data_IF_201067512545
#
_entry.id   IF_201067512545
#
_cell.length_a   1.000
_cell.length_b   1.000
_cell.length_c   1.000
_cell.angle_alpha   90.00
_cell.angle_beta   90.00
_cell.angle_gamma   90.00
#
_symmetry.space_group_name_H-M   'P 1'
#
loop_
_entity.id
_entity.type
_entity.pdbx_description
1 polymer ?
#
# COMPACT_ATOMS: atom_id res chain seq x y z
N UNK A 1 20.61 -9.03 -20.36
CA UNK A 1 20.84 -8.69 -18.42
C UNK A 1 20.65 -7.68 -18.19
N UNK A 2 19.55 -7.29 -17.29
CA UNK A 2 19.56 -6.00 -17.11
C UNK A 2 20.59 -5.28 -16.04
N UNK A 3 21.17 -4.14 -16.58
CA UNK A 3 22.14 -3.42 -15.40
C UNK A 3 21.46 -3.66 -13.95
N UNK A 4 22.60 -3.94 -13.31
CA UNK A 4 22.16 -4.02 -11.68
C UNK A 4 21.59 -2.20 -11.39
N UNK A 5 20.54 -2.14 -10.55
CA UNK A 5 19.98 -0.85 -10.44
C UNK A 5 21.13 -0.59 -9.16
N UNK A 6 22.02 0.95 -9.00
CA UNK A 6 22.52 1.15 -8.19
C UNK A 6 21.88 1.26 -6.68
N UNK A 7 20.82 0.63 -6.55
CA UNK A 7 19.96 1.05 -5.17
C UNK A 7 19.21 -0.26 -4.88
N UNK A 8 18.71 -0.68 -3.79
CA UNK A 8 17.59 -1.61 -3.59
C UNK A 8 16.39 -0.87 -3.71
N UNK A 9 15.36 -2.21 -4.33
CA UNK A 9 14.48 -2.30 -4.83
C UNK A 9 13.67 -2.67 -3.25
N UNK A 10 12.53 -1.89 -2.88
CA UNK A 10 11.65 -2.46 -2.01
C UNK A 10 10.23 -2.66 -2.46
N UNK A 11 9.28 -3.04 -2.65
CA UNK A 11 7.99 -2.80 -2.73
C UNK A 11 7.27 -3.29 -1.59
N UNK A 12 6.57 -1.75 -1.52
CA UNK A 12 5.94 -1.19 -0.30
C UNK A 12 4.22 -1.77 -0.18
N UNK A 13 3.84 -2.59 -1.43
CA UNK A 13 2.73 -3.11 -1.20
C UNK A 13 2.41 -4.48 -1.93
N UNK A 14 2.36 -5.23 -0.86
CA UNK A 14 2.06 -6.94 -1.26
C UNK A 14 0.82 -7.83 -0.33
N UNK A 15 0.59 -8.34 -0.99
CA UNK A 15 -0.61 -9.59 0.08
C UNK A 15 -0.13 -11.37 0.36
N UNK A 16 0.06 -11.81 1.32
CA UNK A 16 0.10 -13.27 1.01
C UNK A 16 -1.29 -13.81 1.84
N UNK A 17 -0.84 -15.24 1.36
CA UNK A 17 -2.19 -15.35 1.99
C UNK A 17 -1.69 -17.32 1.65
N UNK A 18 -2.32 -18.27 2.25
CA UNK A 18 -2.83 -19.78 1.85
C UNK A 18 -3.67 -20.62 2.57
N UNK A 19 -4.09 -21.49 2.14
CA UNK A 19 -5.19 -22.30 3.02
C UNK A 19 -4.11 -22.83 4.10
N UNK A 20 -4.21 -22.61 5.33
CA UNK A 20 -3.69 -23.19 6.12
C UNK A 20 -4.77 -23.14 7.74
N UNK A 21 -5.27 -24.61 8.13
CA UNK A 21 -6.39 -24.99 9.40
C UNK A 21 -5.61 -23.74 10.87
N UNK A 22 -4.11 -23.37 11.11
CA UNK A 22 -3.72 -22.77 11.79
C UNK A 22 -4.13 -21.06 11.49
N UNK A 23 -4.73 -20.78 10.48
CA UNK A 23 -4.75 -19.44 10.09
C UNK A 23 -6.02 -19.52 9.02
N UNK A 24 -7.33 -19.38 9.46
CA UNK A 24 -8.53 -19.69 8.54
C UNK A 24 -9.00 -18.63 8.32
N UNK A 25 -9.30 -18.66 6.90
CA UNK A 25 -10.19 -17.21 6.50
C UNK A 25 -11.19 -17.10 6.96
N UNK A 26 -11.44 -15.57 7.09
CA UNK A 26 -12.55 -14.92 7.74
C UNK A 26 -13.83 -15.75 6.83
N UNK A 27 -14.50 -16.61 7.74
CA UNK A 27 -15.97 -16.79 7.57
C UNK A 27 -16.99 -15.91 6.35
N UNK A 28 -17.00 -14.54 6.56
CA UNK A 28 -17.92 -13.12 6.08
C UNK A 28 -17.32 -13.26 4.75
N UNK A 29 -16.46 -13.69 4.41
CA UNK A 29 -15.87 -13.43 2.96
C UNK A 29 -17.11 -14.69 2.27
N UNK A 30 -17.70 -13.76 0.53
CA UNK A 30 -18.56 -14.49 -0.15
C UNK A 30 -17.79 -15.56 -0.93
N UNK A 31 -16.45 -15.51 -1.19
CA UNK A 31 -15.77 -16.22 -1.05
C UNK A 31 -14.30 -16.41 -1.11
N UNK A 32 -13.05 -17.64 -1.02
CA UNK A 32 -12.21 -17.55 -1.15
C UNK A 32 -10.81 -18.13 -2.36
N UNK A 33 -9.76 -17.57 -1.86
CA UNK A 33 -8.70 -17.72 -2.86
C UNK A 33 -9.08 -19.04 -2.88
N UNK A 34 -8.43 -19.45 -4.20
CA UNK A 34 -8.79 -21.14 -5.02
C UNK A 34 -7.18 -21.80 -4.47
N UNK A 35 -6.18 -20.47 -5.59
CA UNK A 35 -4.80 -21.01 -5.14
C UNK A 35 -3.74 -20.24 -3.77
N UNK A 36 -2.89 -20.87 -3.58
CA UNK A 36 -1.78 -20.15 -2.55
C UNK A 36 -1.34 -19.10 -3.02
N UNK A 37 -1.08 -18.05 -2.38
CA UNK A 37 -0.06 -17.56 -2.64
C UNK A 37 1.00 -16.61 -1.25
N UNK A 38 1.75 -17.98 -1.30
CA UNK A 38 2.08 -17.84 0.01
C UNK A 38 3.70 -16.54 0.12
N UNK A 39 4.16 -16.35 0.81
CA UNK A 39 5.66 -15.95 1.50
C UNK A 39 6.61 -16.42 0.67
N UNK A 40 6.82 -17.88 0.58
CA UNK A 40 7.96 -18.22 -0.30
C UNK A 40 7.86 -18.49 -1.59
N UNK A 41 6.38 -18.23 -2.19
CA UNK A 41 6.63 -17.35 -3.69
C UNK A 41 6.52 -16.11 -4.24
N UNK A 42 6.19 -15.33 -3.57
CA UNK A 42 6.75 -14.21 -3.30
C UNK A 42 8.21 -13.76 -3.09
N UNK A 43 8.86 -14.38 -2.14
CA UNK A 43 10.20 -14.51 -1.60
C UNK A 43 11.37 -15.05 -3.17
N UNK A 44 10.15 -16.09 -3.69
CA UNK A 44 11.00 -16.09 -5.29
C UNK A 44 10.79 -15.39 -6.19
N UNK A 45 9.67 -14.77 -6.57
CA UNK A 45 10.11 -13.53 -6.80
C UNK A 45 10.62 -11.96 -6.94
N UNK A 46 10.47 -11.68 -5.70
CA UNK A 46 11.75 -10.88 -5.55
C UNK A 46 13.01 -11.05 -6.26
N UNK A 47 13.27 -12.32 -5.75
CA UNK A 47 14.94 -12.74 -6.44
C UNK A 47 14.94 -12.29 -7.81
N UNK A 48 13.96 -13.59 -8.35
CA UNK A 48 13.92 -13.06 -9.93
C UNK A 48 13.88 -11.39 -10.11
N UNK A 49 13.40 -10.53 -9.49
CA UNK A 49 13.07 -9.18 -10.08
C UNK A 49 14.09 -8.55 -9.45
N UNK A 50 15.00 -8.89 -8.27
CA UNK A 50 15.63 -7.99 -7.72
C UNK A 50 15.17 -6.81 -6.85
N UNK A 51 13.75 -7.98 -6.29
CA UNK A 51 13.20 -6.87 -5.30
C UNK A 51 13.98 -7.36 -3.94
N UNK A 52 14.55 -6.52 -3.14
CA UNK A 52 15.23 -6.83 -1.85
C UNK A 52 14.59 -7.06 -0.45
N UNK A 53 13.37 -6.30 -0.55
CA UNK A 53 12.43 -5.95 0.59
C UNK A 53 11.24 -5.91 0.02
N UNK A 54 10.18 -6.32 1.16
CA UNK A 54 8.37 -6.07 1.06
C UNK A 54 8.03 -5.98 2.07
N UNK A 55 6.57 -4.72 2.21
CA UNK A 55 5.97 -4.01 3.00
C UNK A 55 4.83 -5.19 2.78
N UNK A 56 4.26 -6.17 4.08
CA UNK A 56 2.72 -7.11 3.46
C UNK A 56 1.95 -6.30 3.81
N UNK A 57 1.06 -6.11 3.30
CA UNK A 57 -0.12 -5.54 3.78
C UNK A 57 -1.03 -6.58 4.32
N UNK A 58 -1.84 -6.73 5.01
CA UNK A 58 -2.68 -7.47 5.51
C UNK A 58 -3.68 -7.68 4.65
N UNK A 59 -4.38 -8.89 4.05
CA UNK A 59 -5.25 -9.26 3.40
C UNK A 59 -7.00 -9.48 3.68
N UNK A 60 -7.61 -8.88 3.11
CA UNK A 60 -9.42 -9.11 3.61
C UNK A 60 -9.60 -10.46 3.72
N UNK A 61 -8.63 -11.83 3.31
CA UNK A 61 -9.20 -12.91 3.45
C UNK A 61 -9.08 -13.51 4.70
N UNK A 62 -8.49 -13.01 5.49
CA UNK A 62 -8.31 -12.57 7.14
C UNK A 62 -8.86 -11.98 7.92
N UNK A 63 -9.31 -11.01 7.39
CA UNK A 63 -9.95 -9.72 7.73
C UNK A 63 -8.75 -8.87 8.91
N UNK A 64 -9.52 -9.05 10.25
CA UNK A 64 -8.99 -8.34 11.46
C UNK A 64 -7.76 -9.42 12.20
N UNK A 65 -7.63 -10.62 11.45
CA UNK A 65 -6.97 -11.68 11.89
C UNK A 65 -5.67 -11.92 11.56
N UNK A 66 -4.09 -10.57 11.95
CA UNK A 66 -3.56 -10.71 11.55
C UNK A 66 -2.44 -11.73 12.65
N UNK A 67 -2.71 -12.79 12.32
CA UNK A 67 -1.72 -14.32 12.81
C UNK A 67 -0.55 -14.74 11.58
N UNK A 68 -1.72 -14.85 10.59
CA UNK A 68 -0.93 -15.29 9.35
C UNK A 68 0.55 -14.00 9.41
N UNK A 69 0.00 -13.18 9.18
CA UNK A 69 0.87 -12.06 9.02
C UNK A 69 2.29 -12.10 10.10
N UNK A 70 1.43 -11.92 11.21
CA UNK A 70 2.63 -11.92 12.65
C UNK A 70 3.63 -13.64 12.62
N UNK A 71 3.23 -14.46 12.24
CA UNK A 71 3.62 -15.22 11.73
C UNK A 71 4.62 -15.58 10.33
N UNK A 72 4.09 -14.78 9.36
CA UNK A 72 5.27 -14.29 8.30
C UNK A 72 6.14 -13.67 8.63
N UNK A 73 5.79 -12.46 9.33
CA UNK A 73 7.13 -11.55 9.74
C UNK A 73 7.94 -12.23 10.43
N UNK A 74 7.75 -13.31 11.90
CA UNK A 74 8.57 -13.92 12.61
C UNK A 74 9.27 -14.64 11.79
N UNK A 75 9.26 -15.50 10.31
CA UNK A 75 9.42 -16.53 10.20
C UNK A 75 10.63 -16.18 8.98
N UNK A 76 10.39 -14.85 8.25
CA UNK A 76 11.15 -14.03 7.05
C UNK A 76 11.87 -12.71 7.59
N UNK A 77 12.06 -12.27 8.76
CA UNK A 77 12.34 -11.20 8.92
C UNK A 77 13.20 -9.89 8.28
N UNK A 78 14.29 -11.20 7.64
CA UNK A 78 15.41 -10.71 6.61
C UNK A 78 14.82 -9.77 4.99
N UNK A 79 13.34 -10.40 4.97
CA UNK A 79 12.28 -10.51 4.22
C UNK A 79 11.40 -9.17 4.14
N UNK A 80 10.43 -9.09 5.05
CA UNK A 80 9.40 -8.79 5.45
C UNK A 80 9.14 -7.39 6.45
N UNK A 81 9.16 -6.62 6.32
CA UNK A 81 7.56 -6.05 7.20
C UNK A 81 6.34 -6.03 6.93
N UNK A 82 5.44 -5.96 7.92
CA UNK A 82 4.05 -6.02 7.86
C UNK A 82 3.14 -4.73 8.28
N UNK A 83 1.91 -4.36 7.79
CA UNK A 83 1.05 -3.74 8.19
C UNK A 83 -0.02 -4.21 8.23
N UNK A 84 -0.78 -4.47 9.59
CA UNK A 84 -2.24 -5.05 10.19
C UNK A 84 -2.99 -4.05 9.57
N UNK A 85 -4.27 -4.94 9.74
CA UNK A 85 -5.57 -4.23 9.78
C UNK A 85 -6.44 -4.85 11.31
N UNK A 86 -7.04 -3.15 11.64
CA UNK A 86 -8.13 -3.46 12.66
C UNK A 86 -9.39 -3.30 12.47
N UNK A 87 -10.42 -3.81 13.13
CA UNK A 87 -11.51 -3.03 13.02
C UNK A 87 -11.86 -1.79 13.02
N UNK A 88 -12.13 -0.98 11.97
CA UNK A 88 -12.71 0.46 12.33
C UNK A 88 -13.85 0.63 13.62
N UNK A 89 -14.88 -0.03 13.49
CA UNK A 89 -15.96 0.06 13.91
C UNK A 89 -15.67 -1.00 15.52
N UNK A 90 -14.85 -1.06 16.34
CA UNK A 90 -14.24 -1.75 17.20
C UNK A 90 -14.04 -0.77 18.47
N UNK A 91 -14.65 -0.40 19.55
CA UNK A 91 -14.01 0.59 20.64
C UNK A 91 -12.66 0.41 20.89
N UNK A 92 -12.23 -1.03 20.66
CA UNK A 92 -10.83 -1.40 21.29
C UNK A 92 -9.50 -1.41 20.04
N UNK A 93 -10.25 -0.73 18.81
CA UNK A 93 -9.56 -0.75 17.86
C UNK A 93 -7.70 -0.14 18.02
N UNK A 94 -8.08 1.12 19.11
CA UNK A 94 -6.86 1.66 19.15
C UNK A 94 -5.82 0.88 19.96
N UNK A 95 -6.11 -0.08 20.79
CA UNK A 95 -5.40 -0.78 21.56
C UNK A 95 -5.19 -2.30 20.77
N UNK A 96 -5.99 -3.16 20.09
CA UNK A 96 -5.34 -3.89 18.90
C UNK A 96 -4.57 -3.24 18.43
N UNK A 97 -4.18 -1.86 17.38
CA UNK A 97 -3.49 -1.45 16.91
C UNK A 97 -2.25 -1.59 18.04
N UNK A 98 -2.05 -1.27 18.97
CA UNK A 98 -0.79 -1.20 19.66
C UNK A 98 -0.58 -2.35 20.36
N UNK A 99 -1.48 -3.53 20.67
CA UNK A 99 -0.89 -4.91 20.30
C UNK A 99 0.09 -5.42 19.31
N UNK A 100 -0.85 -5.13 18.45
CA UNK A 100 -0.09 -5.52 16.77
C UNK A 100 1.07 -5.03 16.54
N UNK A 101 1.19 -3.48 16.81
CA UNK A 101 2.31 -2.90 16.78
C UNK A 101 3.56 -3.41 17.25
N UNK A 102 3.31 -3.97 19.17
CA UNK A 102 3.64 -4.67 19.73
C UNK A 102 4.68 -5.64 19.54
N UNK A 103 3.61 -6.98 18.30
CA UNK A 103 3.77 -8.09 18.42
C UNK A 103 5.07 -8.26 17.08
N UNK A 104 4.78 -6.64 16.21
CA UNK A 104 5.89 -6.77 15.32
C UNK A 104 5.78 -5.97 13.98
N UNK A 105 4.36 -5.61 14.08
CA UNK A 105 4.07 -4.56 12.38
C UNK A 105 4.40 -3.41 12.83
N UNK A 106 4.57 -2.93 11.49
CA UNK A 106 4.96 -1.77 11.58
C UNK A 106 4.01 -0.60 10.42
N UNK A 107 2.52 -0.82 11.20
CA UNK A 107 1.72 0.42 10.40
C UNK A 107 0.39 0.03 10.39
N UNK A 108 -0.74 0.30 10.05
CA UNK A 108 -1.87 -0.34 9.78
C UNK A 108 -2.75 0.49 8.47
N UNK A 109 -3.38 -0.74 8.34
CA UNK A 109 -4.14 -0.29 6.64
C UNK A 109 -5.53 -0.34 7.36
N UNK A 110 -6.24 0.50 6.87
CA UNK A 110 -7.56 0.97 6.47
C UNK A 110 -8.31 0.81 5.08
N UNK A 111 -9.38 0.33 5.08
CA UNK A 111 -10.14 -0.01 4.22
C UNK A 111 -11.49 -0.27 3.88
N UNK A 112 -12.45 0.00 3.22
CA UNK A 112 -14.01 -0.15 3.24
C UNK A 112 -14.00 -1.99 3.37
N UNK A 113 -14.38 -2.24 4.23
CA UNK A 113 -14.65 -3.74 4.61
C UNK A 113 -15.96 -3.63 4.24
N UNK A 114 -15.96 -5.01 3.67
CA UNK A 114 -17.29 -5.51 2.52
C UNK A 114 -18.47 -4.99 3.66
N UNK A 115 -18.13 -5.16 4.85
CA UNK A 115 -19.25 -5.44 5.75
C UNK A 115 -19.28 -3.90 6.54
N UNK A 116 -18.22 -3.22 6.37
CA UNK A 116 -19.14 -1.87 6.95
C UNK A 116 -19.58 -1.35 7.13
N UNK A 117 -20.72 -1.25 8.31
CA UNK A 117 -21.89 -0.86 8.08
C UNK A 117 -21.70 0.67 7.72
N UNK A 118 -21.30 1.51 7.10
CA UNK A 118 -21.43 2.87 7.06
C UNK A 118 -20.02 3.57 6.48
N UNK A 119 -19.84 4.77 6.24
CA UNK A 119 -19.08 5.61 6.00
C UNK A 119 -17.47 5.40 7.70
N UNK A 120 -16.59 4.32 7.44
CA UNK A 120 -15.32 3.92 7.92
C UNK A 120 -14.44 5.79 8.84
N UNK A 121 -14.46 6.50 6.86
CA UNK A 121 -13.77 7.34 7.02
C UNK A 121 -14.08 8.54 8.33
N UNK A 122 -16.02 8.48 8.33
CA UNK A 122 -16.24 9.92 8.79
C UNK A 122 -16.77 9.27 10.44
N UNK A 123 -16.32 7.46 10.42
CA UNK A 123 -16.75 7.02 11.77
C UNK A 123 -16.02 7.48 13.04
N UNK A 124 -16.81 6.70 13.95
CA UNK A 124 -16.09 7.73 15.58
C UNK A 124 -15.23 7.69 15.59
N UNK A 125 -13.99 6.52 15.44
CA UNK A 125 -12.96 5.82 15.83
C UNK A 125 -11.47 6.11 15.18
N UNK A 126 -12.37 6.81 13.94
CA UNK A 126 -10.99 7.88 12.91
C UNK A 126 -10.05 8.04 13.81
N UNK A 127 -10.69 9.68 14.33
CA UNK A 127 -9.65 10.34 15.05
C UNK A 127 -8.95 9.65 15.89
N UNK A 128 -9.11 8.95 16.68
CA UNK A 128 -8.86 8.29 18.07
C UNK A 128 -7.96 6.86 17.43
N UNK A 129 -8.31 6.44 16.22
CA UNK A 129 -7.05 5.79 15.74
C UNK A 129 -5.84 6.17 14.70
N UNK A 130 -6.14 7.59 14.43
CA UNK A 130 -5.52 8.52 14.03
C UNK A 130 -4.26 8.84 14.70
N UNK A 131 -5.00 9.63 16.05
CA UNK A 131 -4.42 9.62 17.45
C UNK A 131 -3.53 8.46 18.04
N UNK A 132 -3.92 7.19 18.05
CA UNK A 132 -2.78 5.91 18.33
C UNK A 132 -1.74 6.02 17.40
N UNK A 133 -1.97 6.22 16.19
CA UNK A 133 -1.08 5.80 15.24
C UNK A 133 0.09 7.25 15.27
N UNK A 134 -0.15 7.90 15.12
CA UNK A 134 0.54 9.05 15.80
C UNK A 134 1.62 8.89 17.18
N UNK A 135 0.93 8.46 18.40
CA UNK A 135 1.80 8.00 19.07
C UNK A 135 2.36 6.86 19.52
N UNK A 136 2.35 5.69 18.64
CA UNK A 136 2.84 4.76 18.38
C UNK A 136 4.10 4.91 17.10
N UNK A 137 4.23 6.08 16.66
CA UNK A 137 4.80 6.67 14.92
C UNK A 137 4.78 5.29 14.72
N UNK A 138 3.95 5.02 13.89
CA UNK A 138 3.33 4.18 13.07
C UNK A 138 2.56 4.75 11.74
N UNK A 139 2.80 4.14 10.18
CA UNK A 139 2.32 5.46 9.42
C UNK A 139 0.49 4.51 8.92
N UNK A 140 -0.54 5.41 9.05
CA UNK A 140 -2.01 4.95 8.79
C UNK A 140 -1.86 4.86 6.96
N UNK A 141 -2.02 3.69 6.41
CA UNK A 141 -2.05 3.28 5.10
C UNK A 141 -3.51 3.18 4.37
N UNK A 142 -4.33 4.15 3.90
CA UNK A 142 -5.83 4.04 3.43
C UNK A 142 -5.72 4.07 1.61
N UNK A 143 -6.74 2.61 1.90
CA UNK A 143 -7.40 2.47 0.50
C UNK A 143 -8.98 2.96 1.20
N UNK A 144 -9.09 4.48 -0.37
CA UNK A 144 -10.12 5.19 -0.25
C UNK A 144 -10.15 5.60 -1.87
N UNK A 145 -11.72 5.74 -2.15
CA UNK A 145 -11.40 5.88 -3.61
C UNK A 145 -10.97 7.93 -3.95
N UNK A 146 -10.99 8.13 -4.98
CA UNK A 146 -10.65 9.74 -5.64
C UNK A 146 -11.56 11.06 -4.70
N UNK A 147 -12.96 10.55 -4.53
CA UNK A 147 -14.05 10.78 -4.21
C UNK A 147 -13.93 11.29 -2.82
N UNK A 148 -12.88 10.36 -1.80
CA UNK A 148 -13.03 10.64 -0.09
C UNK A 148 -11.67 11.56 -0.26
N UNK A 149 -10.76 11.95 -1.06
CA UNK A 149 -9.84 12.38 -0.45
C UNK A 149 -10.06 14.08 0.32
N UNK A 150 -11.17 14.62 -0.04
CA UNK A 150 -11.33 16.02 0.48
C UNK A 150 -11.79 15.71 2.01
N UNK A 151 -12.33 14.47 2.33
CA UNK A 151 -12.36 14.22 4.11
C UNK A 151 -11.36 13.91 4.41
N UNK A 152 -10.34 12.85 3.65
CA UNK A 152 -9.36 12.59 4.42
C UNK A 152 -8.42 13.60 4.40
N UNK A 153 -8.46 14.92 3.80
CA UNK A 153 -7.26 15.78 4.09
C UNK A 153 -7.93 16.33 5.26
N UNK A 154 -9.10 17.02 5.19
CA UNK A 154 -9.72 17.35 6.92
C UNK A 154 -9.30 16.54 7.76
N UNK A 155 -9.53 15.27 7.79
CA UNK A 155 -8.87 14.25 9.33
C UNK A 155 -7.67 14.80 9.42
N UNK A 156 -6.74 14.56 8.24
CA UNK A 156 -5.11 14.72 8.33
C UNK A 156 -4.52 16.18 8.72
N UNK A 157 -5.28 17.42 8.52
CA UNK A 157 -5.29 18.39 9.40
C UNK A 157 -5.42 18.62 10.52
N UNK A 158 -5.39 17.78 11.16
CA UNK A 158 -5.94 17.06 12.65
C UNK A 158 -4.51 16.61 13.06
N UNK A 159 -3.73 16.35 12.41
CA UNK A 159 -2.97 15.37 13.10
C UNK A 159 -1.28 15.66 11.80
N UNK A 160 -0.46 16.80 11.78
CA UNK A 160 0.10 17.17 11.28
C UNK A 160 1.40 16.50 10.74
N UNK A 161 1.72 15.89 12.12
CA UNK A 161 3.03 14.61 12.38
C UNK A 161 2.74 13.30 11.83
N UNK A 162 1.59 12.98 11.60
CA UNK A 162 1.29 11.54 11.18
C UNK A 162 1.81 11.30 9.86
N UNK A 163 2.45 10.33 9.63
CA UNK A 163 2.37 9.83 8.42
C UNK A 163 1.48 9.25 7.69
N UNK A 164 0.71 9.70 6.89
CA UNK A 164 -0.10 8.37 5.92
C UNK A 164 -0.06 8.49 4.24
N UNK A 165 -0.19 7.42 4.09
CA UNK A 165 -0.14 6.84 3.25
C UNK A 165 -1.69 6.42 2.11
N UNK A 166 -1.75 7.02 0.84
CA UNK A 166 -2.89 6.87 -0.06
C UNK A 166 -1.97 5.91 -0.79
N UNK A 167 -2.81 4.72 -0.67
CA UNK A 167 -2.75 3.51 -1.81
C UNK A 167 -3.18 3.22 -3.23
N UNK A 168 -3.15 3.33 -4.68
CA UNK A 168 -3.18 3.33 -5.70
C UNK A 168 -3.26 4.67 -6.19
N UNK A 169 -3.33 5.79 -6.27
CA UNK A 169 -3.61 7.20 -6.29
C UNK A 169 -4.55 6.94 -6.28
N UNK A 170 -5.31 6.67 -5.13
CA UNK A 170 -7.18 6.58 -4.56
C UNK A 170 -7.79 6.11 -5.81
N UNK A 171 -7.09 5.31 -6.68
CA UNK A 171 -7.82 4.32 -7.70
C UNK A 171 -8.65 5.61 -8.53
N UNK A 172 -8.34 6.85 -9.01
CA UNK A 172 -8.21 7.75 -9.77
C UNK A 172 -8.29 7.45 -11.27
N UNK A 173 -9.64 7.44 -11.57
CA UNK A 173 -9.91 6.80 -13.00
C UNK A 173 -9.12 7.42 -14.21
N UNK A 174 -8.95 6.99 -15.28
CA UNK A 174 -8.02 7.77 -16.28
C UNK A 174 -8.88 8.70 -17.43
N UNK A 175 -9.99 8.07 -17.29
CA UNK A 175 -11.34 9.04 -18.16
C UNK A 175 -11.96 10.19 -17.13
N UNK A 176 -10.98 10.38 -16.21
CA UNK A 176 -11.61 12.05 -15.54
C UNK A 176 -10.48 12.05 -14.72
N UNK A 177 -9.36 12.40 -15.64
CA UNK A 177 -8.38 13.30 -15.22
C UNK A 177 -8.32 14.81 -13.99
N UNK A 178 -9.50 15.27 -14.09
CA UNK A 178 -9.98 16.23 -13.72
C UNK A 178 -10.09 15.63 -11.79
N UNK A 179 -10.76 14.93 -11.63
CA UNK A 179 -10.78 14.36 -9.83
C UNK A 179 -9.68 14.01 -9.25
N UNK A 180 -8.11 13.68 -10.12
CA UNK A 180 -7.40 13.60 -9.44
C UNK A 180 -6.22 15.19 -8.56
N UNK A 181 -7.14 15.98 -9.19
CA UNK A 181 -6.78 17.16 -8.13
C UNK A 181 -7.50 17.29 -6.69
N UNK A 182 -8.29 16.02 -6.36
CA UNK A 182 -8.62 16.03 -5.05
C UNK A 182 -7.57 14.96 -4.23
N UNK A 183 -7.06 14.50 -4.94
CA UNK A 183 -5.77 13.89 -4.53
C UNK A 183 -4.25 15.03 -4.60
N UNK A 184 -4.45 15.71 -5.88
CA UNK A 184 -3.40 16.91 -5.14
C UNK A 184 -3.17 17.67 -4.34
N UNK A 185 -4.46 18.13 -4.28
CA UNK A 185 -4.96 19.11 -3.07
C UNK A 185 -4.16 18.98 -1.93
N UNK A 186 -4.29 17.52 -1.43
CA UNK A 186 -3.27 17.26 -0.15
C UNK A 186 -1.98 16.93 -0.56
N UNK A 187 -1.02 17.71 -1.55
CA UNK A 187 0.08 18.04 -1.35
C UNK A 187 0.55 19.18 -0.11
N UNK A 188 -0.45 19.41 0.42
CA UNK A 188 -0.15 20.86 1.51
C UNK A 188 0.43 19.94 2.65
N UNK A 189 -0.34 18.46 2.97
CA UNK A 189 0.21 17.41 3.94
C UNK A 189 1.66 16.89 3.50
N UNK A 190 2.92 17.39 4.18
CA UNK A 190 4.77 16.73 4.33
C UNK A 190 4.57 15.69 4.49
N UNK A 191 4.15 15.33 5.22
CA UNK A 191 3.86 13.72 5.50
C UNK A 191 2.46 12.93 5.15
N UNK A 192 2.17 13.06 3.62
CA UNK A 192 1.59 12.22 3.15
C UNK A 192 2.29 12.00 1.82
N UNK A 193 2.19 10.75 1.84
CA UNK A 193 2.51 9.53 0.51
C UNK A 193 1.71 8.85 -0.34
N UNK A 194 1.92 8.56 -1.56
CA UNK A 194 0.80 8.23 -2.35
C UNK A 194 1.65 6.65 -3.15
N UNK A 195 0.94 5.82 -3.00
CA UNK A 195 1.34 4.23 -4.10
C UNK A 195 1.18 4.92 -5.37
N UNK A 196 1.77 4.64 -6.39
CA UNK A 196 1.43 4.84 -8.02
C UNK A 196 1.52 2.86 -8.41
N UNK A 197 0.64 2.21 -8.09
CA UNK A 197 0.24 1.50 -8.03
C UNK A 197 -0.77 1.14 -8.63
N UNK A 198 -1.80 0.09 -9.14
CA UNK A 198 -2.80 -0.03 -10.12
C UNK A 198 -2.62 0.76 -11.60
N UNK A 199 -1.41 0.71 -12.06
CA UNK A 199 -1.71 1.52 -13.58
C UNK A 199 -2.76 0.37 -14.67
N UNK A 200 -1.82 -0.65 -14.14
CA UNK A 200 -2.64 -2.02 -15.29
C UNK A 200 -3.96 -1.93 -14.77
N UNK A 201 -4.79 -1.49 -13.18
CA UNK A 201 -6.02 -1.52 -13.57
C UNK A 201 -6.96 -0.41 -13.50
N UNK A 202 -5.97 0.84 -13.86
CA UNK A 202 -6.65 2.26 -14.24
C UNK A 202 -6.91 2.46 -15.97
N UNK A 203 -5.70 1.74 -16.55
CA UNK A 203 -5.72 2.24 -17.84
C UNK A 203 -6.66 1.27 -18.59
N UNK A 204 -7.01 2.11 -20.16
CA UNK A 204 -7.67 1.72 -21.04
C UNK A 204 -7.00 1.31 -21.66
N UNK A 205 -5.06 1.61 -21.94
CA UNK A 205 -4.41 0.47 -22.84
C UNK A 205 -3.54 -0.65 -22.63
N UNK A 206 -3.26 -1.69 -22.90
CA UNK A 206 -1.89 -2.40 -23.00
C UNK A 206 -0.92 -2.02 -22.51
N UNK A 207 0.15 -2.93 -21.52
CA UNK A 207 1.38 -2.54 -21.46
C UNK A 207 2.06 -1.80 -22.23
N UNK A 208 2.61 -0.18 -21.93
CA UNK A 208 3.46 -0.30 -20.79
C UNK A 208 2.29 0.78 -19.69
N UNK A 209 0.99 1.09 -20.40
CA UNK A 209 -0.52 1.39 -19.90
C UNK A 209 -0.31 3.32 -19.66
N UNK A 210 0.08 3.27 -20.90
CA UNK A 210 0.49 4.93 -21.08
C UNK A 210 -0.64 6.33 -20.75
N UNK A 211 -1.51 5.80 -21.01
CA UNK A 211 -3.06 6.28 -20.31
C UNK A 211 -2.24 7.22 -18.66
N UNK A 212 -2.19 5.94 -17.90
CA UNK A 212 -2.03 6.03 -16.70
C UNK A 212 -1.23 6.42 -16.23
N UNK A 213 -0.02 6.52 -16.91
CA UNK A 213 1.28 7.32 -16.74
C UNK A 213 0.86 8.61 -16.38
N UNK A 214 -0.08 9.37 -17.39
CA UNK A 214 -0.41 10.68 -17.39
C UNK A 214 -0.85 11.10 -16.15
N UNK A 215 -0.90 10.37 -15.14
CA UNK A 215 -1.82 10.25 -13.46
C UNK A 215 -0.68 10.60 -13.03
N UNK A 216 0.14 9.83 -13.02
CA UNK A 216 1.56 9.46 -12.48
C UNK A 216 2.79 10.94 -12.47
N UNK A 217 2.51 11.04 -13.74
CA UNK A 217 3.51 11.98 -14.06
C UNK A 217 2.85 13.48 -13.91
N UNK A 218 1.11 13.49 -13.53
CA UNK A 218 0.80 15.14 -12.79
C UNK A 218 1.05 14.86 -11.48
N UNK A 219 0.92 13.55 -10.58
CA UNK A 219 1.76 13.52 -9.27
C UNK A 219 3.11 13.75 -9.13
N UNK A 220 3.93 12.74 -9.81
CA UNK A 220 5.27 13.66 -9.91
C UNK A 220 5.72 15.24 -9.99
N UNK A 221 4.73 15.91 -10.59
CA UNK A 221 5.20 17.42 -10.58
C UNK A 221 4.59 18.00 -9.33
N UNK A 222 3.40 16.83 -8.82
CA UNK A 222 2.89 17.50 -7.67
C UNK A 222 3.28 17.30 -6.20
N UNK A 223 4.13 16.74 -5.77
CA UNK A 223 4.54 15.33 -4.66
C UNK A 223 5.81 15.39 -4.80
N UNK A 224 6.63 15.37 -6.33
CA UNK A 224 7.61 14.94 -5.99
C UNK A 224 8.05 13.62 -5.92
N UNK A 225 9.63 13.26 -6.38
CA UNK A 225 9.88 11.30 -6.33
C UNK A 225 10.09 10.98 -4.87
N UNK A 226 9.83 11.77 -3.82
CA UNK A 226 10.28 11.81 -2.11
C UNK A 226 9.12 11.43 -1.42
N UNK A 227 7.96 11.60 -2.39
CA UNK A 227 6.58 11.52 -1.42
C UNK A 227 5.29 10.67 -2.25
N UNK A 228 6.48 9.31 -3.51
CA UNK A 228 5.66 8.89 -4.46
C UNK A 228 6.21 7.03 -4.00
N UNK A 229 5.43 6.73 -4.36
CA UNK A 229 6.50 4.91 -4.18
C UNK A 229 5.46 3.99 -5.26
N UNK A 230 6.64 3.32 -5.53
CA UNK A 230 5.95 2.12 -6.81
C UNK A 230 5.58 1.02 -5.65
N UNK A 231 4.77 0.23 -6.35
CA UNK A 231 4.17 -0.83 -5.86
C UNK A 231 3.52 -1.87 -6.75
N UNK A 232 3.79 -3.51 -6.26
CA UNK A 232 2.88 -4.26 -7.41
C UNK A 232 1.61 -4.57 -6.99
N UNK A 233 1.18 -4.54 -5.95
CA UNK A 233 -0.34 -5.02 -5.68
C UNK A 233 -0.06 -6.57 -5.68
N UNK A 234 1.03 -7.11 -5.65
CA UNK A 234 0.90 -8.70 -6.03
C UNK A 234 0.19 -9.64 -4.66
N UNK A 235 -1.34 -10.43 -4.92
CA UNK A 235 -1.00 -11.41 -6.18
C UNK A 235 -2.48 -10.17 -7.13
N UNK A 236 -2.73 -8.96 -6.39
CA UNK A 236 -4.11 -8.83 -7.29
C UNK A 236 -3.68 -8.19 -8.61
N UNK A 237 -2.65 -7.93 -8.71
CA UNK A 237 -2.13 -7.43 -10.44
C UNK A 237 -1.99 -8.59 -11.08
N UNK A 238 -1.74 -9.96 -10.99
CA UNK A 238 -1.67 -10.85 -11.82
C UNK A 238 -3.24 -10.69 -13.00
N UNK A 239 -3.86 -11.20 -12.89
CA UNK A 239 -5.12 -10.84 -14.28
C UNK A 239 -4.81 -10.64 -15.01
N UNK A 240 -4.16 -8.57 -14.91
CA UNK A 240 -3.59 -8.07 -15.56
C UNK A 240 -2.47 -8.11 -16.04
N UNK A 241 -1.20 -8.16 -14.83
CA UNK A 241 -0.03 -7.78 -15.44
C UNK A 241 0.89 -8.58 -14.78
N UNK A 242 2.21 -9.32 -15.10
CA UNK A 242 2.98 -9.84 -14.22
C UNK A 242 3.68 -9.13 -13.29
N UNK A 243 4.41 -9.61 -12.32
CA UNK A 243 5.30 -9.21 -11.21
C UNK A 243 6.19 -8.01 -11.82
N UNK A 244 6.92 -8.57 -12.76
CA UNK A 244 8.32 -8.16 -13.35
C UNK A 244 7.28 -6.37 -14.53
N UNK A 245 6.32 -7.03 -15.02
CA UNK A 245 5.56 -5.70 -15.43
C UNK A 245 5.31 -4.40 -14.63
N UNK A 246 4.74 -4.68 -13.84
CA UNK A 246 4.82 -3.87 -12.43
C UNK A 246 5.87 -2.82 -12.10
N UNK A 247 7.31 -3.29 -12.12
CA UNK A 247 7.98 -2.91 -11.76
C UNK A 247 8.47 -2.47 -12.89
N UNK A 248 8.80 -2.57 -14.21
CA UNK A 248 9.22 -2.17 -15.28
C UNK A 248 8.97 -1.18 -15.96
N UNK A 249 7.35 -0.90 -15.61
CA UNK A 249 6.62 0.59 -15.85
C UNK A 249 7.03 1.63 -15.68
N UNK A 250 7.81 1.93 -13.67
CA UNK A 250 8.03 2.13 -13.58
C UNK A 250 9.68 2.76 -13.27
N UNK A 251 10.62 1.21 -13.49
CA UNK A 251 11.81 1.49 -13.74
C UNK A 251 12.22 1.73 -15.24
N UNK A 252 11.63 0.95 -15.97
CA UNK A 252 12.05 1.09 -17.75
C UNK A 252 11.06 2.05 -18.27
N UNK A 253 9.30 2.08 -18.45
CA UNK A 253 8.89 3.03 -19.26
C UNK A 253 8.48 4.16 -19.14
N UNK A 254 8.44 4.88 -17.77
CA UNK A 254 8.21 6.02 -17.46
C UNK A 254 9.31 7.12 -17.88
N UNK A 255 9.20 7.44 -19.20
CA UNK A 255 10.64 7.92 -19.53
C UNK A 255 10.80 9.17 -19.00
N UNK A 256 9.76 10.00 -18.39
CA UNK A 256 9.65 11.27 -17.55
C UNK A 256 10.68 11.43 -16.53
N UNK A 257 10.76 10.06 -15.96
CA UNK A 257 11.95 10.03 -14.61
C UNK A 257 13.29 9.72 -14.35
N UNK A 258 13.55 10.61 -14.06
CA UNK A 258 15.38 10.46 -13.84
C UNK A 258 15.49 9.32 -13.23
N UNK A 259 16.81 8.89 -13.06
CA UNK A 259 17.45 7.85 -12.31
C UNK A 259 17.66 8.21 -10.81
N UNK A 260 17.68 9.32 -10.37
CA UNK A 260 17.12 9.78 -9.28
C UNK A 260 15.89 9.84 -8.49
N UNK A 261 15.20 10.08 -9.10
CA UNK A 261 13.24 9.90 -9.44
C UNK A 261 13.24 8.08 -8.93
N UNK A 262 13.78 7.58 -9.77
CA UNK A 262 13.30 6.31 -9.52
C UNK A 262 14.04 5.51 -8.29
N UNK A 263 15.20 6.07 -7.92
CA UNK A 263 15.83 5.91 -6.65
C UNK A 263 15.31 6.28 -5.71
N UNK A 264 14.27 7.57 -5.49
CA UNK A 264 13.61 7.68 -4.84
C UNK A 264 12.36 6.63 -4.34
N UNK A 265 11.69 6.41 -5.72
CA UNK A 265 10.40 5.88 -5.62
C UNK A 265 10.12 4.66 -5.68
N UNK A 266 11.64 3.82 -6.36
CA UNK A 266 11.79 2.28 -5.68
C UNK A 266 12.56 2.21 -4.64
N UNK A 267 13.22 3.06 -3.48
CA UNK A 267 13.36 2.86 -2.37
C UNK A 267 13.08 3.72 -1.31
N UNK A 268 14.10 4.65 -1.44
CA UNK A 268 14.57 6.15 -0.40
C UNK A 268 12.75 6.33 0.05
N UNK A 269 12.07 6.56 -0.43
CA UNK A 269 10.71 6.70 -0.32
C UNK A 269 9.90 6.22 0.45
N UNK A 270 10.57 4.50 0.21
CA UNK A 270 9.62 3.28 1.10
C UNK A 270 10.43 3.49 2.52
N UNK A 271 11.22 3.38 2.37
CA UNK A 271 12.84 3.22 3.72
C UNK A 271 12.14 4.58 4.40
N UNK A 272 12.00 5.70 4.17
CA UNK A 272 11.38 6.87 4.96
C UNK A 272 10.18 6.66 5.86
N UNK A 273 9.02 5.30 5.07
CA UNK A 273 8.21 5.59 6.15
C UNK A 273 8.29 4.39 6.43
N UNK A 274 8.96 2.76 5.98
CA UNK A 274 9.19 1.73 6.74
C UNK A 274 10.69 1.65 6.19
N UNK A 275 10.97 2.30 7.41
CA UNK A 275 12.89 1.64 7.62
C UNK A 275 13.12 0.40 7.85
N UNK A 276 13.89 -0.05 6.94
CA UNK A 276 14.24 -1.73 7.12
C UNK A 276 16.08 -1.67 7.29
N UNK A 277 15.82 -2.45 8.87
CA UNK A 277 17.18 -2.83 8.98
C UNK A 277 18.15 -3.79 8.64
#
# INVERSE_FOLDING_TARGET
>A
MSAATPYRIIDPHVHVYKKDPRYPYWKGNSSHPEDDKSPEMLIELMKKNGVAKTVIIQVRHYMFDNSFLLSTLKKYPQYFQGVCRVNPEDPNAPEHLAELTEAGCRGVRLSPAANASGDWISGPLMKPLFKRCAELGVPMTLLAPISRMPEIGTLIDGFPDLTVVIDHMADTPVAQPAELEKLIALKRHPKLFVKISHTWALSKQQYPWMDAQENVKRLHQAFGPRRLMWATDWPVCLPHATYEQTLRVVRDDMKFLNDEDKSWMLSKTIERVWPFS
#
